data_IF_618374280838
#
_entry.id   IF_618374280838
#
_cell.length_a   1.000
_cell.length_b   1.000
_cell.length_c   1.000
_cell.angle_alpha   90.00
_cell.angle_beta   90.00
_cell.angle_gamma   90.00
#
_symmetry.space_group_name_H-M   'P 1'
#
loop_
_entity.id
_entity.type
_entity.pdbx_description
1 polymer ?
#
# COMPACT_ATOMS: atom_id res chain seq x y z
N UNK A 1 -46.25 -5.41 6.93
CA UNK A 1 -45.69 -6.95 7.68
C UNK A 1 -44.53 -7.24 8.10
N UNK A 2 -44.27 -8.00 9.00
CA UNK A 2 -43.11 -8.67 9.71
C UNK A 2 -42.12 -9.22 8.06
N UNK A 3 -43.25 -9.99 7.19
CA UNK A 3 -42.59 -9.96 5.94
C UNK A 3 -41.32 -8.99 5.02
N UNK A 4 -41.86 -8.25 4.94
CA UNK A 4 -41.71 -7.09 4.28
C UNK A 4 -40.33 -6.65 5.22
N UNK A 5 -40.01 -6.97 6.60
CA UNK A 5 -38.77 -6.05 7.53
C UNK A 5 -37.61 -7.46 6.92
N UNK A 6 -38.15 -9.31 7.11
CA UNK A 6 -37.37 -9.65 6.36
C UNK A 6 -36.51 -9.37 4.98
N UNK A 7 -38.02 -9.29 4.15
CA UNK A 7 -36.82 -9.44 2.95
C UNK A 7 -35.91 -7.73 3.21
N UNK A 8 -36.39 -7.06 3.55
CA UNK A 8 -35.54 -5.95 3.75
C UNK A 8 -34.00 -6.49 4.02
N UNK A 9 -33.97 -6.93 5.42
CA UNK A 9 -32.72 -7.60 6.05
C UNK A 9 -32.34 -8.15 5.11
N UNK A 10 -32.11 -9.14 4.61
CA UNK A 10 -32.40 -9.90 3.76
C UNK A 10 -31.29 -9.51 2.37
N UNK A 11 -32.24 -8.65 2.13
CA UNK A 11 -31.73 -7.55 0.70
C UNK A 11 -30.41 -6.88 1.26
N UNK A 12 -30.63 -6.29 2.27
CA UNK A 12 -29.59 -5.64 3.25
C UNK A 12 -28.35 -6.63 3.32
N UNK A 13 -28.24 -7.71 4.16
CA UNK A 13 -27.45 -8.51 3.92
C UNK A 13 -26.67 -9.25 2.91
N UNK A 14 -27.41 -9.25 1.75
CA UNK A 14 -27.12 -9.48 0.39
C UNK A 14 -25.87 -8.74 0.14
N UNK A 15 -26.25 -7.06 -0.06
CA UNK A 15 -25.66 -6.27 -0.61
C UNK A 15 -24.84 -6.10 0.66
N UNK A 16 -24.17 -6.22 1.96
CA UNK A 16 -22.81 -6.35 2.49
C UNK A 16 -22.10 -7.11 2.14
N UNK A 17 -22.83 -8.61 1.98
CA UNK A 17 -22.19 -9.96 1.43
C UNK A 17 -21.60 -9.45 0.54
N UNK A 18 -21.94 -8.85 -0.59
CA UNK A 18 -21.55 -8.57 -2.02
C UNK A 18 -20.40 -7.38 -1.57
N UNK A 19 -20.55 -6.11 -1.16
CA UNK A 19 -19.51 -5.18 -0.62
C UNK A 19 -18.35 -5.74 -0.02
N UNK A 20 -18.50 -6.97 1.05
CA UNK A 20 -17.19 -7.18 1.74
C UNK A 20 -16.50 -8.33 0.61
N UNK A 21 -17.07 -9.00 -0.40
CA UNK A 21 -16.51 -9.96 -1.46
C UNK A 21 -15.72 -8.91 -2.42
N UNK A 22 -16.17 -8.02 -2.79
CA UNK A 22 -15.80 -6.58 -3.66
C UNK A 22 -14.30 -5.99 -3.19
N UNK A 23 -14.65 -5.81 -1.58
CA UNK A 23 -12.79 -5.20 -0.85
C UNK A 23 -12.17 -6.77 -0.61
N UNK A 24 -12.34 -7.63 -0.96
CA UNK A 24 -11.25 -9.03 -0.96
C UNK A 24 -10.81 -8.88 -2.35
N UNK A 25 -11.79 -8.89 -3.09
CA UNK A 25 -10.85 -8.92 -4.59
C UNK A 25 -10.45 -7.72 -4.74
N UNK A 26 -10.37 -6.56 -4.17
CA UNK A 26 -9.28 -5.23 -4.21
C UNK A 26 -8.12 -5.45 -2.79
N UNK A 27 -8.26 -6.13 -2.15
CA UNK A 27 -7.19 -6.49 -1.55
C UNK A 27 -6.66 -7.61 -1.96
N UNK A 28 -6.70 -8.77 -2.80
CA UNK A 28 -6.73 -9.52 -2.93
C UNK A 28 -5.30 -8.95 -4.83
N UNK A 29 -5.69 -8.08 -5.12
CA UNK A 29 -5.10 -7.73 -6.45
C UNK A 29 -3.79 -6.49 -5.78
N UNK A 30 -4.15 -5.78 -4.58
CA UNK A 30 -2.81 -4.64 -4.24
C UNK A 30 -1.95 -6.29 -3.37
N UNK A 31 -2.57 -7.26 -2.82
CA UNK A 31 -1.44 -8.21 -2.31
C UNK A 31 -0.29 -8.81 -3.11
N UNK A 32 -1.14 -9.40 -4.23
CA UNK A 32 -0.30 -9.53 -5.66
C UNK A 32 0.81 -8.33 -6.00
N UNK A 33 0.83 -7.36 -6.01
CA UNK A 33 1.20 -6.03 -6.34
C UNK A 33 2.40 -6.29 -5.15
N UNK A 34 2.08 -6.11 -4.22
CA UNK A 34 3.08 -6.13 -2.53
C UNK A 34 4.08 -7.25 -2.65
N UNK A 35 3.42 -8.26 -2.69
CA UNK A 35 4.25 -9.47 -3.06
C UNK A 35 5.30 -9.38 -3.91
N UNK A 36 5.15 -9.16 -4.74
CA UNK A 36 6.24 -8.68 -6.02
C UNK A 36 7.61 -8.07 -5.14
N UNK A 37 6.88 -6.54 -4.49
CA UNK A 37 7.87 -5.49 -3.76
C UNK A 37 8.64 -5.88 -3.12
N UNK A 38 8.16 -7.33 -2.27
CA UNK A 38 8.62 -7.75 -0.67
C UNK A 38 9.39 -8.85 -1.16
N UNK A 39 9.15 -9.18 -2.67
CA UNK A 39 10.45 -10.24 -2.61
C UNK A 39 11.62 -9.28 -3.74
N UNK A 40 11.69 -7.99 -3.78
CA UNK A 40 12.95 -7.29 -3.77
C UNK A 40 13.96 -7.17 -2.86
N UNK A 41 15.15 -7.63 -2.99
CA UNK A 41 16.03 -7.23 -2.28
C UNK A 41 15.95 -5.87 -1.52
N UNK A 42 16.11 -5.65 -0.61
CA UNK A 42 16.49 -3.88 0.22
C UNK A 42 16.87 -3.39 -0.61
N UNK A 43 18.42 -3.67 -1.25
CA UNK A 43 19.26 -2.38 -2.30
C UNK A 43 18.36 -2.64 -3.44
N UNK A 44 17.94 -3.10 -4.06
CA UNK A 44 17.10 -3.05 -5.74
C UNK A 44 16.20 -2.12 -5.02
N UNK A 45 15.18 -2.04 -3.92
CA UNK A 45 14.40 -1.05 -3.50
C UNK A 45 14.81 0.02 -3.23
N UNK A 46 15.85 0.05 -3.13
CA UNK A 46 17.39 1.45 -2.81
C UNK A 46 17.54 2.03 -4.06
N UNK A 47 17.91 1.30 -5.08
CA UNK A 47 18.17 2.10 -6.25
C UNK A 47 16.78 1.99 -6.40
N UNK A 48 15.46 1.74 -6.50
CA UNK A 48 14.50 2.29 -7.11
C UNK A 48 14.02 3.89 -6.54
N UNK A 49 14.49 3.97 -5.37
CA UNK A 49 14.22 5.65 -4.83
C UNK A 49 15.23 6.23 -5.39
N UNK A 50 16.34 6.09 -5.69
CA UNK A 50 17.30 6.66 -5.81
C UNK A 50 17.17 7.26 -7.49
N UNK A 51 16.07 6.47 -8.16
CA UNK A 51 15.74 6.79 -10.16
C UNK A 51 14.32 7.88 -9.74
N UNK A 52 14.05 8.24 -8.38
CA UNK A 52 12.78 8.88 -8.11
C UNK A 52 13.24 10.28 -7.54
N UNK A 53 14.59 10.23 -6.92
CA UNK A 53 14.86 11.48 -6.50
C UNK A 53 16.16 12.47 -6.89
N UNK A 54 16.34 13.72 -7.22
CA UNK A 54 17.36 14.20 -7.42
C UNK A 54 19.11 13.85 -6.69
N UNK A 55 19.87 13.59 -7.41
CA UNK A 55 21.13 13.66 -6.53
C UNK A 55 21.70 14.73 -5.40
N UNK A 56 20.43 16.08 -5.68
CA UNK A 56 21.07 16.78 -4.46
C UNK A 56 19.29 16.86 -4.55
N UNK A 57 19.50 16.58 -3.07
CA UNK A 57 17.62 16.71 -2.33
C UNK A 57 17.65 18.18 -1.97
N UNK A 58 16.22 18.55 -2.54
CA UNK A 58 15.77 19.56 -1.54
C UNK A 58 15.02 19.40 -0.42
N UNK A 59 14.81 20.43 0.63
CA UNK A 59 13.62 19.97 1.62
C UNK A 59 12.12 19.34 1.47
N UNK A 60 11.94 19.73 0.40
CA UNK A 60 10.18 18.90 -0.08
C UNK A 60 10.92 17.59 -0.56
N UNK A 61 12.09 17.51 -0.81
CA UNK A 61 12.45 15.90 -1.09
C UNK A 61 12.71 15.04 -0.27
N UNK A 62 13.44 15.72 0.71
CA UNK A 62 13.64 14.99 2.51
C UNK A 62 12.40 14.35 3.08
N UNK A 63 11.35 15.32 2.36
CA UNK A 63 10.09 14.87 3.10
C UNK A 63 9.24 14.13 2.72
N UNK A 64 9.50 14.01 1.52
CA UNK A 64 8.79 12.28 0.53
C UNK A 64 9.88 11.46 0.74
N UNK A 65 11.00 11.36 1.18
CA UNK A 65 11.96 10.29 1.53
C UNK A 65 11.46 9.97 2.81
N UNK A 66 11.46 10.87 3.44
CA UNK A 66 10.69 10.30 5.10
C UNK A 66 9.19 9.46 5.05
N UNK A 67 8.46 10.25 4.05
CA UNK A 67 7.08 9.59 3.84
C UNK A 67 7.39 8.10 3.28
N UNK A 68 8.23 8.04 2.30
CA UNK A 68 8.06 6.59 2.31
C UNK A 68 8.62 5.55 2.85
N UNK A 69 9.56 6.57 4.13
CA UNK A 69 10.10 5.05 5.18
C UNK A 69 8.60 5.07 6.32
N UNK A 70 7.50 5.25 6.41
CA UNK A 70 7.03 5.49 6.70
C UNK A 70 5.59 4.26 6.12
N UNK A 71 5.93 3.48 4.93
CA UNK A 71 5.33 2.40 4.44
C UNK A 71 5.53 1.59 5.04
N UNK A 72 6.54 1.10 5.33
CA UNK A 72 7.15 -0.45 6.45
C UNK A 72 8.33 -0.52 6.47
N UNK A 73 8.41 -1.46 8.01
CA UNK A 73 9.96 -1.50 8.63
C UNK A 73 11.04 -1.70 6.94
N UNK A 74 10.96 -2.23 5.99
CA UNK A 74 11.41 -2.85 4.63
C UNK A 74 11.65 -1.37 4.13
N UNK A 75 10.85 -0.34 3.82
CA UNK A 75 10.76 0.47 3.10
C UNK A 75 11.84 1.54 4.16
N UNK A 76 11.83 1.27 5.33
CA UNK A 76 12.45 2.15 5.87
C UNK A 76 13.87 2.23 5.78
N UNK A 77 14.19 0.59 5.81
CA UNK A 77 15.90 0.04 5.66
C UNK A 77 15.93 0.53 4.17
N UNK A 78 15.71 0.33 3.29
CA UNK A 78 15.77 1.05 1.81
C UNK A 78 15.99 2.30 1.80
N UNK A 79 15.49 3.35 2.66
CA UNK A 79 15.67 4.71 2.25
C UNK A 79 16.62 4.69 3.70
N UNK A 80 17.20 4.39 4.66
CA UNK A 80 18.17 4.31 5.67
C UNK A 80 19.50 3.85 4.72
N UNK A 81 19.50 2.59 4.18
CA UNK A 81 20.60 2.30 3.22
C UNK A 81 21.00 3.37 1.91
N UNK A 82 20.11 4.63 1.92
CA UNK A 82 20.57 5.38 0.60
C UNK A 82 21.02 6.43 1.01
N UNK A 83 22.86 5.89 1.42
CA UNK A 83 23.80 6.87 1.94
C UNK A 83 24.17 7.92 0.57
N UNK A 84 23.90 8.20 -0.19
CA UNK A 84 23.11 9.16 -1.53
C UNK A 84 22.92 10.43 -1.25
N UNK A 85 21.65 9.91 -0.63
CA UNK A 85 20.52 10.89 -0.47
C UNK A 85 20.44 11.55 0.86
N UNK A 86 20.98 11.29 2.32
CA UNK A 86 21.16 11.90 3.65
C UNK A 86 22.24 13.05 3.41
#
# INVERSE_FOLDING_TARGET
>A
SIQAHVEMLSNQLDDLFKHVRSLEEERTKYRAVLSAVRRLPTEILGEIFSLLFPRVLADEDRAYLVDLGLVCHRWREAVLHMRSLW
#
